data_IF_472610100039
#
_entry.id   IF_472610100039
#
_cell.length_a   1.000
_cell.length_b   1.000
_cell.length_c   1.000
_cell.angle_alpha   90.00
_cell.angle_beta   90.00
_cell.angle_gamma   90.00
#
_symmetry.space_group_name_H-M   'P 1'
#
loop_
_entity.id
_entity.type
_entity.pdbx_description
1 polymer ?
#
# COMPACT_ATOMS: atom_id res chain seq x y z
N UNK A 1 26.89 83.81 75.17
CA UNK A 1 27.17 84.01 73.64
C UNK A 1 25.47 83.38 72.87
N UNK A 2 25.09 84.99 72.14
CA UNK A 2 24.23 85.35 71.86
C UNK A 2 23.55 84.58 70.62
N UNK A 3 22.60 84.03 70.57
CA UNK A 3 22.13 82.99 69.21
C UNK A 3 22.22 83.35 68.01
N UNK A 4 23.18 83.38 67.12
CA UNK A 4 22.77 83.93 65.65
C UNK A 4 22.02 84.32 65.38
N UNK A 5 21.12 85.24 64.81
CA UNK A 5 19.75 85.87 64.55
C UNK A 5 19.30 84.99 63.62
N UNK A 6 20.00 84.26 62.89
CA UNK A 6 19.73 83.52 61.17
C UNK A 6 19.18 81.40 62.10
N UNK A 7 19.76 81.76 63.31
CA UNK A 7 19.46 80.05 63.87
C UNK A 7 18.28 80.25 65.03
N UNK A 8 17.52 81.65 65.22
CA UNK A 8 16.39 81.88 65.91
C UNK A 8 15.60 80.56 65.85
N UNK A 9 15.48 79.37 66.65
CA UNK A 9 14.46 78.22 66.50
C UNK A 9 12.83 78.61 66.87
N UNK A 10 12.57 79.65 67.15
CA UNK A 10 11.39 80.01 67.70
C UNK A 10 10.44 80.02 66.20
N UNK A 11 11.35 79.98 65.42
CA UNK A 11 10.38 80.23 63.55
C UNK A 11 10.15 79.22 63.18
N UNK A 12 10.79 78.19 63.27
CA UNK A 12 10.56 76.75 62.68
C UNK A 12 9.76 76.00 62.38
N UNK A 13 8.34 75.92 63.74
CA UNK A 13 7.48 75.42 64.35
C UNK A 13 6.71 76.03 62.86
N UNK A 14 6.68 76.82 62.91
CA UNK A 14 5.60 77.35 61.38
C UNK A 14 5.45 76.95 59.92
N UNK A 15 7.21 76.51 59.66
CA UNK A 15 7.42 75.90 58.64
C UNK A 15 7.38 74.57 58.31
N UNK A 16 7.54 73.49 59.74
CA UNK A 16 7.04 72.73 59.64
C UNK A 16 5.77 72.25 59.52
N UNK A 17 5.02 72.88 60.04
CA UNK A 17 3.56 72.87 59.85
C UNK A 17 3.29 72.81 58.35
N UNK A 18 3.53 74.06 57.82
CA UNK A 18 3.19 73.86 56.69
C UNK A 18 3.90 72.80 55.34
N UNK A 19 5.18 72.39 55.76
CA UNK A 19 6.05 71.21 55.37
C UNK A 19 4.98 69.91 55.42
N UNK A 20 4.34 69.65 56.35
CA UNK A 20 3.59 68.37 56.82
C UNK A 20 2.22 68.63 56.21
N UNK A 21 1.61 69.92 56.20
CA UNK A 21 0.28 70.13 55.10
C UNK A 21 0.78 69.88 53.79
N UNK A 22 1.51 70.53 53.70
CA UNK A 22 1.57 70.14 52.05
C UNK A 22 2.26 68.79 51.41
N UNK A 23 2.77 68.43 52.13
CA UNK A 23 3.61 66.66 51.92
C UNK A 23 2.17 65.65 51.98
N UNK A 24 2.00 65.78 53.42
CA UNK A 24 0.12 65.20 53.44
C UNK A 24 -0.88 65.70 52.01
N UNK A 25 -0.95 66.47 52.01
CA UNK A 25 -1.47 66.93 50.37
C UNK A 25 -1.15 66.21 49.24
N UNK A 26 0.15 66.28 48.85
CA UNK A 26 0.83 65.65 47.71
C UNK A 26 0.66 64.12 48.19
N UNK A 27 0.49 63.43 49.34
CA UNK A 27 0.57 62.48 49.76
C UNK A 27 -0.84 61.59 49.01
N UNK A 28 -1.63 62.20 49.66
CA UNK A 28 -2.77 61.66 49.66
C UNK A 28 -3.20 61.95 47.82
N UNK A 29 -3.12 62.55 46.83
CA UNK A 29 -3.31 62.93 45.35
C UNK A 29 -2.21 61.85 44.97
N UNK A 30 -0.95 61.37 45.41
CA UNK A 30 -0.17 60.30 44.50
C UNK A 30 -0.95 59.13 45.31
N UNK A 31 -1.02 58.67 46.30
CA UNK A 31 -1.94 57.43 46.70
C UNK A 31 -3.17 57.00 45.98
N UNK A 32 -4.00 58.22 46.05
CA UNK A 32 -4.99 57.99 45.17
C UNK A 32 -5.18 58.17 43.97
N UNK A 33 -4.62 58.66 43.39
CA UNK A 33 -4.46 59.22 41.62
C UNK A 33 -3.23 58.86 41.09
N UNK A 34 -2.24 58.91 41.35
CA UNK A 34 -0.93 58.72 40.44
C UNK A 34 -0.44 56.89 40.81
N UNK A 35 -0.73 56.43 41.75
CA UNK A 35 -0.34 55.24 42.72
C UNK A 35 -1.14 53.91 41.75
N UNK A 36 -2.70 54.32 41.49
CA UNK A 36 -3.97 52.90 40.57
C UNK A 36 -3.44 53.18 39.14
N UNK A 37 -2.92 54.29 39.08
CA UNK A 37 -2.80 54.42 37.02
C UNK A 37 -1.65 53.77 36.89
N UNK A 38 -0.56 54.08 37.67
CA UNK A 38 0.67 53.26 37.34
C UNK A 38 0.35 51.82 37.75
N UNK A 39 -0.42 51.00 38.32
CA UNK A 39 -0.45 49.98 38.56
C UNK A 39 -1.08 49.24 37.88
N UNK A 40 -2.26 49.84 37.09
CA UNK A 40 -3.09 49.55 36.13
C UNK A 40 -2.58 49.37 34.70
N UNK A 41 -1.60 50.29 34.30
CA UNK A 41 -0.52 50.12 33.27
C UNK A 41 0.61 49.03 33.41
N UNK A 42 1.06 48.73 34.82
CA UNK A 42 2.05 47.54 34.64
C UNK A 42 1.10 46.35 34.66
N UNK A 43 0.18 46.25 35.58
CA UNK A 43 -0.78 45.08 35.19
C UNK A 43 -1.35 44.48 34.02
N UNK A 44 -1.57 46.18 32.95
CA UNK A 44 -1.82 45.27 31.65
C UNK A 44 -0.65 44.66 31.07
N UNK A 45 0.37 45.90 30.87
CA UNK A 45 1.18 44.80 30.36
C UNK A 45 1.72 43.72 30.71
N UNK A 46 1.78 43.39 31.91
CA UNK A 46 1.57 42.15 32.42
C UNK A 46 0.78 40.92 32.13
N UNK A 47 -0.34 41.20 31.87
CA UNK A 47 -1.53 41.02 31.01
C UNK A 47 -1.57 40.52 29.65
N UNK A 48 -0.69 41.66 28.96
CA UNK A 48 -0.59 41.61 27.48
C UNK A 48 0.24 40.51 27.28
N UNK A 49 2.08 40.28 28.17
CA UNK A 49 2.67 39.40 27.88
C UNK A 49 2.55 38.16 28.03
N UNK A 50 1.97 38.13 29.37
CA UNK A 50 1.41 36.39 29.91
C UNK A 50 0.53 35.32 28.95
N UNK A 51 -0.33 36.75 28.03
CA UNK A 51 -1.40 36.02 27.14
C UNK A 51 -0.53 35.64 26.51
N UNK A 52 0.46 36.69 25.46
CA UNK A 52 0.73 36.40 24.43
C UNK A 52 1.70 35.18 25.14
N UNK A 53 2.50 34.89 25.55
CA UNK A 53 2.93 33.59 26.10
C UNK A 53 2.27 32.44 26.04
N UNK A 54 1.06 32.41 26.62
CA UNK A 54 -0.01 31.50 26.96
C UNK A 54 -0.55 30.82 25.25
N UNK A 55 -0.79 32.06 24.28
CA UNK A 55 -1.37 31.63 23.18
C UNK A 55 -0.43 30.82 22.25
N UNK A 56 1.24 31.71 22.41
CA UNK A 56 2.34 30.91 21.85
C UNK A 56 2.31 29.60 22.80
N UNK A 57 2.10 29.40 23.37
CA UNK A 57 2.34 27.77 24.42
C UNK A 57 0.62 26.44 23.56
N UNK A 58 -0.80 27.32 23.55
CA UNK A 58 -1.28 26.82 23.23
C UNK A 58 -1.74 26.63 21.34
N UNK A 59 -0.89 27.55 20.91
CA UNK A 59 -0.25 27.27 19.40
C UNK A 59 0.83 26.36 19.08
N UNK A 60 1.90 26.22 19.84
CA UNK A 60 2.75 24.96 19.80
C UNK A 60 2.20 24.00 20.09
N UNK A 61 1.54 23.58 21.15
CA UNK A 61 0.85 22.23 21.69
C UNK A 61 -0.05 21.49 20.72
N UNK A 62 -0.63 22.98 19.73
CA UNK A 62 -1.92 22.24 19.07
C UNK A 62 -0.88 22.05 17.70
N UNK A 63 0.37 22.29 17.23
CA UNK A 63 0.76 22.35 15.97
C UNK A 63 1.83 20.83 16.42
N UNK A 64 2.30 20.45 17.57
CA UNK A 64 2.60 19.13 17.71
C UNK A 64 1.49 18.64 17.86
N UNK A 65 -0.29 18.29 18.28
CA UNK A 65 -1.05 17.51 18.14
C UNK A 65 -1.04 16.85 16.89
N UNK A 66 -1.14 18.17 16.02
CA UNK A 66 -1.69 18.15 14.48
C UNK A 66 0.00 17.39 13.94
N UNK A 67 1.02 17.33 14.33
CA UNK A 67 1.96 16.88 13.59
C UNK A 67 2.33 15.21 14.02
N UNK A 68 1.53 15.31 15.37
CA UNK A 68 1.53 13.35 15.97
C UNK A 68 0.46 12.50 14.96
N UNK A 69 -0.43 13.41 15.03
CA UNK A 69 -2.19 12.70 14.07
C UNK A 69 -1.39 12.69 12.76
N UNK A 70 -0.65 13.62 12.14
CA UNK A 70 -0.02 13.26 10.79
C UNK A 70 1.22 12.28 10.70
N UNK A 71 1.79 12.23 11.68
CA UNK A 71 2.63 10.74 11.75
C UNK A 71 1.57 9.43 12.13
N UNK A 72 0.96 9.43 12.64
CA UNK A 72 0.35 8.58 13.10
C UNK A 72 -0.73 8.00 11.75
N UNK A 73 -1.34 8.63 11.47
CA UNK A 73 -1.38 8.65 9.29
C UNK A 73 -0.72 8.02 8.29
N UNK A 74 1.07 8.66 8.82
CA UNK A 74 1.54 7.98 7.71
C UNK A 74 2.23 6.95 7.87
N UNK A 75 2.36 6.22 8.94
CA UNK A 75 2.02 4.75 9.93
C UNK A 75 1.03 4.03 9.46
N UNK A 76 -0.20 4.86 9.38
CA UNK A 76 -1.10 3.83 8.94
C UNK A 76 -1.36 3.79 7.40
N UNK A 77 -0.63 4.33 6.46
CA UNK A 77 -0.62 4.62 5.41
C UNK A 77 0.36 3.44 4.88
N UNK A 78 1.71 3.46 5.34
CA UNK A 78 2.79 2.30 4.99
C UNK A 78 2.22 1.11 5.42
N UNK A 79 1.40 0.74 6.23
CA UNK A 79 1.09 -0.72 6.57
C UNK A 79 -0.03 -1.38 5.72
N UNK A 80 -0.96 -0.45 4.65
CA UNK A 80 -2.01 -0.69 4.29
C UNK A 80 -1.25 -0.48 2.91
N UNK A 81 -0.15 -0.06 2.56
CA UNK A 81 0.58 -0.10 1.38
C UNK A 81 1.33 -1.31 1.40
N UNK A 82 1.89 -1.55 2.93
CA UNK A 82 2.46 -2.81 2.80
C UNK A 82 2.03 -4.26 2.67
N UNK A 83 0.55 -3.73 3.25
CA UNK A 83 -0.94 -4.61 2.93
C UNK A 83 -1.19 -5.22 1.42
N UNK A 84 -1.51 -3.53 0.77
CA UNK A 84 -1.32 -4.18 -0.60
C UNK A 84 -0.59 -4.59 -1.48
N UNK A 85 0.59 -4.32 -1.36
CA UNK A 85 1.56 -5.16 -2.04
C UNK A 85 1.89 -6.77 -1.42
N UNK A 86 1.54 -6.57 -0.41
CA UNK A 86 1.89 -8.34 -0.20
C UNK A 86 0.61 -8.89 -0.91
N UNK A 87 -0.75 -8.53 -0.42
CA UNK A 87 -1.66 -9.34 -1.35
C UNK A 87 -2.12 -8.91 -2.57
N UNK A 88 -1.09 -8.23 -4.06
CA UNK A 88 -0.77 -8.20 -5.12
C UNK A 88 -0.06 -9.00 -5.41
N UNK A 89 1.16 -9.51 -4.30
CA UNK A 89 2.13 -10.24 -4.39
C UNK A 89 1.54 -11.80 -4.65
N UNK A 90 0.82 -12.07 -3.16
CA UNK A 90 -0.05 -13.26 -3.42
C UNK A 90 -0.71 -13.46 -4.21
N UNK A 91 -1.84 -12.96 -5.46
CA UNK A 91 -2.87 -13.33 -6.29
C UNK A 91 -1.95 -12.94 -7.25
N UNK A 92 -0.79 -12.21 -7.83
CA UNK A 92 0.36 -12.85 -9.01
C UNK A 92 0.48 -13.70 -8.82
N UNK A 93 1.20 -14.38 -7.81
CA UNK A 93 1.26 -16.12 -7.35
C UNK A 93 0.60 -17.18 -7.37
N UNK A 94 -0.54 -16.76 -6.46
CA UNK A 94 -1.68 -17.92 -7.16
C UNK A 94 -2.16 -17.77 -8.37
N UNK A 95 -2.09 -16.77 -9.35
CA UNK A 95 -2.95 -16.69 -10.55
C UNK A 95 -1.69 -17.51 -11.17
N UNK A 96 -0.57 -17.27 -11.20
CA UNK A 96 0.83 -18.16 -11.72
C UNK A 96 0.94 -19.48 -11.75
N UNK A 97 0.39 -19.82 -9.89
CA UNK A 97 0.51 -21.21 -10.03
C UNK A 97 -0.88 -22.11 -10.68
N UNK A 98 -2.22 -20.88 -10.82
CA UNK A 98 -3.26 -21.58 -11.58
C UNK A 98 -2.89 -21.73 -12.79
N UNK A 99 -2.08 -20.78 -13.66
CA UNK A 99 -1.96 -20.95 -14.87
C UNK A 99 -0.67 -21.84 -15.18
N UNK A 100 0.05 -22.23 -14.51
CA UNK A 100 1.28 -23.44 -14.26
C UNK A 100 -0.13 -24.85 -14.65
N UNK A 101 -0.91 -24.96 -13.92
CA UNK A 101 -2.08 -26.02 -13.58
C UNK A 101 -2.44 -25.85 -14.91
N UNK A 102 -3.30 -25.38 -15.47
CA UNK A 102 -4.27 -25.11 -16.61
C UNK A 102 -3.60 -25.43 -18.03
N UNK A 103 -2.03 -24.67 -18.13
CA UNK A 103 -0.92 -25.09 -18.96
C UNK A 103 -0.52 -26.82 -19.22
N UNK A 104 -0.48 -27.18 -17.76
CA UNK A 104 -0.09 -28.66 -17.66
C UNK A 104 -1.13 -29.49 -17.77
N UNK A 105 -2.16 -29.30 -17.65
CA UNK A 105 -3.55 -30.10 -18.55
C UNK A 105 -3.84 -30.24 -19.88
N UNK A 106 -3.51 -28.90 -20.16
CA UNK A 106 -3.82 -29.07 -22.13
C UNK A 106 -2.44 -29.10 -22.49
N UNK A 107 -1.03 -29.25 -22.34
CA UNK A 107 0.00 -30.24 -22.42
C UNK A 107 -0.23 -31.65 -22.40
N UNK A 108 -1.09 -32.62 -21.12
CA UNK A 108 -1.60 -33.20 -21.18
C UNK A 108 -2.34 -33.70 -22.43
N UNK A 109 -3.58 -32.94 -22.38
CA UNK A 109 -4.25 -33.38 -23.32
C UNK A 109 -3.90 -33.55 -24.62
N UNK A 110 -3.29 -32.26 -25.01
CA UNK A 110 -2.43 -32.73 -26.44
C UNK A 110 -1.88 -33.82 -26.68
N UNK A 111 -0.85 -33.99 -25.36
CA UNK A 111 -0.39 -35.06 -25.64
C UNK A 111 -1.11 -36.25 -25.64
N UNK A 112 -2.48 -36.23 -25.47
CA UNK A 112 -3.41 -37.74 -25.13
C UNK A 112 -3.66 -38.00 -26.66
N UNK A 113 -4.24 -36.26 -27.22
CA UNK A 113 -4.79 -36.51 -28.96
C UNK A 113 -3.54 -37.11 -29.61
N UNK A 114 -2.46 -36.57 -29.36
CA UNK A 114 -1.37 -36.70 -30.44
C UNK A 114 -1.02 -38.69 -30.41
N UNK A 115 -1.16 -39.08 -29.37
CA UNK A 115 -0.88 -40.71 -29.32
C UNK A 115 -2.33 -41.22 -29.74
N UNK A 116 -3.51 -40.51 -29.61
CA UNK A 116 -5.06 -41.06 -30.24
C UNK A 116 -4.46 -41.26 -31.27
N UNK A 117 -4.51 -40.09 -32.20
CA UNK A 117 -4.30 -40.02 -33.37
C UNK A 117 -2.83 -40.91 -34.02
N UNK A 118 -1.50 -40.96 -33.37
CA UNK A 118 -0.98 -41.87 -33.84
C UNK A 118 -1.25 -42.61 -33.48
N UNK A 119 -2.05 -44.03 -32.67
CA UNK A 119 -2.85 -45.30 -32.99
C UNK A 119 -3.47 -45.00 -33.89
N UNK A 120 -4.54 -44.07 -34.27
CA UNK A 120 -5.93 -43.97 -35.86
C UNK A 120 -4.50 -44.28 -37.13
N UNK A 121 -3.52 -43.86 -37.04
CA UNK A 121 -2.56 -43.44 -38.18
C UNK A 121 -1.81 -44.85 -38.64
N UNK A 122 -1.45 -45.18 -37.32
CA UNK A 122 -1.49 -46.86 -37.49
C UNK A 122 -2.02 -47.63 -37.92
N UNK A 123 -2.82 -47.85 -37.31
CA UNK A 123 -4.08 -48.62 -37.77
C UNK A 123 -4.29 -48.62 -39.13
N UNK A 124 -4.84 -47.39 -39.60
CA UNK A 124 -4.93 -46.77 -40.95
C UNK A 124 -3.96 -47.51 -42.00
N UNK A 125 -2.36 -47.72 -41.37
CA UNK A 125 -1.70 -48.02 -42.28
C UNK A 125 -1.49 -49.61 -42.37
N UNK A 126 -1.53 -50.36 -41.12
CA UNK A 126 -1.55 -51.59 -41.16
C UNK A 126 -2.89 -51.91 -41.80
N UNK A 127 -4.21 -51.15 -41.87
CA UNK A 127 -4.78 -51.64 -43.19
C UNK A 127 -5.08 -51.29 -44.36
N UNK A 128 -3.88 -50.35 -44.76
CA UNK A 128 -3.63 -49.89 -46.14
C UNK A 128 -2.59 -50.78 -46.69
N UNK A 129 -1.73 -51.86 -45.80
CA UNK A 129 -0.69 -52.75 -46.33
C UNK A 129 -1.67 -54.05 -46.48
N UNK A 130 -2.42 -54.49 -45.72
CA UNK A 130 -3.29 -54.92 -45.91
C UNK A 130 -3.91 -55.33 -47.25
N UNK A 131 -4.35 -54.13 -47.72
CA UNK A 131 -5.14 -53.89 -48.89
C UNK A 131 -4.02 -54.15 -50.05
N UNK A 132 -3.22 -53.47 -50.31
CA UNK A 132 -1.84 -53.38 -50.62
C UNK A 132 -1.45 -54.68 -51.49
N UNK A 133 -1.13 -55.24 -50.03
CA UNK A 133 -0.43 -56.76 -50.10
C UNK A 133 -1.59 -57.64 -51.15
N UNK A 134 -3.06 -58.05 -50.50
CA UNK A 134 -3.99 -57.99 -51.29
C UNK A 134 -3.92 -58.06 -52.50
N UNK A 135 -4.63 -56.80 -53.26
CA UNK A 135 -4.37 -56.59 -54.41
C UNK A 135 -3.19 -56.51 -55.32
N UNK A 136 -2.06 -56.78 -54.90
CA UNK A 136 -0.41 -57.39 -55.16
C UNK A 136 -0.77 -58.61 -55.71
N UNK A 137 -1.52 -59.51 -54.41
CA UNK A 137 -1.79 -61.08 -54.41
C UNK A 137 -2.88 -61.33 -56.02
N UNK A 138 -3.72 -60.15 -55.83
CA UNK A 138 -4.87 -60.37 -56.76
C UNK A 138 -4.61 -60.57 -58.19
N UNK A 139 -3.61 -58.97 -58.21
CA UNK A 139 -2.83 -59.35 -59.62
C UNK A 139 -1.77 -60.32 -59.90
N UNK A 140 -1.14 -60.51 -59.08
CA UNK A 140 -0.25 -61.91 -59.39
C UNK A 140 -1.23 -63.21 -59.85
N UNK A 141 -2.19 -63.48 -59.02
CA UNK A 141 -3.05 -64.32 -59.15
C UNK A 141 -3.75 -64.52 -60.35
N UNK A 142 -4.53 -63.29 -61.03
CA UNK A 142 -4.95 -62.95 -61.99
C UNK A 142 -4.52 -63.51 -63.11
N UNK A 143 -2.75 -62.79 -63.74
CA UNK A 143 -1.80 -63.03 -64.46
C UNK A 143 -1.19 -64.23 -64.45
N UNK A 144 -1.09 -64.65 -63.61
CA UNK A 144 -1.03 -66.80 -63.86
C UNK A 144 -2.19 -67.39 -64.30
N UNK A 145 -3.47 -67.10 -63.49
CA UNK A 145 -4.65 -67.93 -63.92
C UNK A 145 -5.70 -67.69 -65.48
N UNK A 146 -5.23 -66.27 -65.53
CA UNK A 146 -5.73 -66.17 -67.39
C UNK A 146 -7.19 -66.11 -66.92
N UNK A 147 -8.00 -66.17 -65.86
CA UNK A 147 -9.52 -65.83 -65.49
C UNK A 147 -10.20 -65.72 -64.38
N UNK A 148 -10.73 -64.87 -64.59
CA UNK A 148 -11.45 -63.97 -63.32
C UNK A 148 -12.34 -64.78 -62.23
N UNK A 149 -11.79 -65.35 -61.70
CA UNK A 149 -13.06 -65.98 -60.98
C UNK A 149 -11.90 -66.78 -59.41
N UNK A 150 -11.76 -65.86 -58.63
CA UNK A 150 -10.77 -65.41 -57.52
C UNK A 150 -12.06 -65.36 -56.71
N UNK A 151 -12.22 -66.26 -55.62
CA UNK A 151 -13.14 -65.84 -54.04
C UNK A 151 -12.52 -64.96 -53.10
N UNK A 152 -12.73 -63.71 -53.48
CA UNK A 152 -12.09 -62.35 -52.97
C UNK A 152 -11.78 -62.28 -51.29
N UNK A 153 -12.86 -62.77 -50.98
CA UNK A 153 -13.48 -63.03 -48.99
C UNK A 153 -12.08 -64.20 -48.99
N UNK A 154 -11.47 -65.28 -49.50
CA UNK A 154 -11.04 -66.41 -48.87
C UNK A 154 -9.45 -65.70 -49.07
N UNK A 155 -8.89 -65.02 -50.46
CA UNK A 155 -7.86 -64.20 -50.74
C UNK A 155 -7.76 -63.57 -49.48
N UNK A 156 -8.46 -62.84 -48.86
CA UNK A 156 -8.43 -61.47 -48.33
C UNK A 156 -8.05 -62.19 -46.78
N UNK A 157 -9.10 -63.07 -45.91
CA UNK A 157 -8.68 -64.17 -44.91
C UNK A 157 -7.11 -64.39 -45.06
N UNK A 158 -6.72 -65.16 -45.95
CA UNK A 158 -5.06 -65.43 -46.19
C UNK A 158 -4.48 -64.07 -46.13
N UNK A 159 -4.73 -63.32 -47.31
CA UNK A 159 -3.57 -62.04 -46.51
C UNK A 159 -3.25 -61.96 -45.17
N UNK A 160 -4.48 -61.41 -44.28
CA UNK A 160 -4.79 -60.90 -42.75
C UNK A 160 -3.88 -61.99 -42.18
N UNK A 161 -4.32 -63.32 -42.06
CA UNK A 161 -3.28 -64.31 -41.63
C UNK A 161 -2.27 -64.58 -41.79
N UNK A 162 -1.27 -64.36 -43.13
CA UNK A 162 -0.25 -64.05 -43.60
C UNK A 162 0.48 -62.92 -42.60
N UNK A 163 -0.32 -62.05 -42.26
CA UNK A 163 0.12 -60.63 -41.88
C UNK A 163 0.24 -60.35 -40.70
N UNK A 164 -0.76 -61.51 -40.13
CA UNK A 164 -0.53 -61.23 -38.33
C UNK A 164 0.13 -62.68 -37.87
N UNK A 165 0.78 -63.51 -38.57
CA UNK A 165 1.65 -65.04 -38.33
C UNK A 165 3.13 -64.04 -38.40
N UNK A 166 3.70 -62.53 -39.39
CA UNK A 166 4.67 -62.41 -39.51
C UNK A 166 5.10 -61.27 -38.77
N UNK A 167 4.34 -60.75 -38.00
CA UNK A 167 4.62 -59.09 -36.69
C UNK A 167 4.58 -60.19 -35.75
#
# INVERSE_FOLDING_TARGET
MGIIPQLDITSYPSQLFWFFLSFGILYLIVSKNVLPKIENIVRNRYNITRGAISSVEEDLNHAQQELDRQLLKLNEVQLEVDRIINSALKEVQDANENLMVMLNQEIQSMFKMADDSLKDMKHQLEQQLIGLAFDIALVYHNKLLGIDCADKNKLRDITIKVYKERI
#
